data_IF_824554867406
#
_entry.id   IF_824554867406
#
_cell.length_a   1.000
_cell.length_b   1.000
_cell.length_c   1.000
_cell.angle_alpha   90.00
_cell.angle_beta   90.00
_cell.angle_gamma   90.00
#
_symmetry.space_group_name_H-M   'P 1'
#
loop_
_entity.id
_entity.type
_entity.pdbx_description
1 polymer ?
#
# COMPACT_ATOMS: atom_id res chain seq x y z
N UNK A 1 -7.47 -7.46 32.32
CA UNK A 1 -6.60 -7.20 31.50
C UNK A 1 -7.54 -7.78 30.24
N UNK A 2 -7.94 -7.45 29.35
CA UNK A 2 -8.49 -7.46 27.87
C UNK A 2 -7.95 -8.11 27.16
N UNK A 3 -8.53 -9.44 26.83
CA UNK A 3 -7.70 -10.18 25.67
C UNK A 3 -8.08 -9.73 24.57
N UNK A 4 -6.87 -9.66 23.79
CA UNK A 4 -7.08 -9.17 22.60
C UNK A 4 -6.34 -10.67 21.71
N UNK A 5 -6.58 -11.07 19.99
CA UNK A 5 -6.17 -12.07 19.18
C UNK A 5 -6.23 -11.72 18.33
N UNK A 6 -5.02 -11.60 17.59
CA UNK A 6 -4.28 -11.79 15.76
C UNK A 6 -5.09 -13.12 15.31
N UNK A 7 -6.10 -12.69 13.98
CA UNK A 7 -6.96 -13.64 13.52
C UNK A 7 -5.89 -13.38 11.66
N UNK A 8 -4.79 -14.54 11.04
CA UNK A 8 -4.47 -14.19 10.25
C UNK A 8 -5.32 -14.82 8.95
N UNK A 9 -5.38 -14.27 8.29
CA UNK A 9 -6.25 -15.07 6.57
C UNK A 9 -4.77 -15.96 5.81
N UNK A 10 -5.27 -16.82 4.97
CA UNK A 10 -3.96 -17.31 3.89
C UNK A 10 -4.42 -16.06 3.17
N UNK A 11 -5.05 -15.39 2.52
CA UNK A 11 -4.80 -14.23 2.05
C UNK A 11 -3.82 -13.20 2.45
N UNK A 12 -2.93 -13.29 3.66
CA UNK A 12 -2.18 -12.08 4.35
C UNK A 12 -3.31 -11.13 5.35
N UNK A 13 -4.31 -11.45 5.09
CA UNK A 13 -5.10 -10.09 6.15
C UNK A 13 -4.71 -10.45 7.68
N UNK A 14 -4.17 -9.65 7.95
CA UNK A 14 -4.04 -9.91 9.45
C UNK A 14 -5.26 -8.63 10.47
N UNK A 15 -5.75 -9.29 11.12
CA UNK A 15 -7.01 -8.72 12.28
C UNK A 15 -6.86 -8.63 13.25
N UNK A 16 -7.00 -7.42 14.54
CA UNK A 16 -6.85 -7.50 15.54
C UNK A 16 -8.42 -8.29 16.20
N UNK A 17 -8.50 -8.91 16.95
CA UNK A 17 -10.00 -8.85 17.75
C UNK A 17 -9.29 -8.18 19.11
N UNK A 18 -9.76 -7.42 19.40
CA UNK A 18 -10.50 -7.15 21.31
C UNK A 18 -11.25 -6.89 22.08
N UNK A 19 -11.53 -7.31 22.90
CA UNK A 19 -12.47 -7.63 24.05
C UNK A 19 -12.88 -5.70 24.54
N UNK A 20 -14.11 -5.45 24.21
CA UNK A 20 -14.74 -3.67 24.17
C UNK A 20 -14.70 -4.20 25.66
N UNK A 21 -13.66 -4.24 27.23
CA UNK A 21 -13.81 -3.99 28.45
C UNK A 21 -14.28 -5.22 28.85
N UNK A 22 -14.82 -4.85 30.50
CA UNK A 22 -14.97 -6.07 31.20
C UNK A 22 -16.46 -6.77 31.00
N UNK A 23 -17.40 -5.97 30.40
CA UNK A 23 -18.79 -6.94 30.27
C UNK A 23 -18.54 -7.10 28.85
N UNK A 24 -19.11 -8.67 28.74
CA UNK A 24 -19.08 -9.14 27.95
C UNK A 24 -20.27 -9.20 26.81
N UNK A 25 -21.19 -8.28 27.14
CA UNK A 25 -21.69 -7.37 26.78
C UNK A 25 -21.62 -6.83 25.58
N UNK A 26 -20.47 -5.83 25.63
CA UNK A 26 -20.18 -5.01 25.39
C UNK A 26 -19.27 -4.94 23.90
N UNK A 27 -19.20 -6.37 23.55
CA UNK A 27 -18.96 -6.80 22.30
C UNK A 27 -17.22 -6.81 22.08
N UNK A 28 -17.00 -7.68 20.70
CA UNK A 28 -15.35 -7.37 20.46
C UNK A 28 -15.33 -6.43 19.27
N UNK A 29 -14.48 -5.83 19.22
CA UNK A 29 -13.86 -4.93 18.46
C UNK A 29 -12.79 -5.44 17.34
N UNK A 30 -12.88 -5.35 15.97
CA UNK A 30 -12.10 -5.50 15.25
C UNK A 30 -11.49 -4.76 14.37
N UNK A 31 -10.04 -4.73 14.44
CA UNK A 31 -9.30 -3.78 13.70
C UNK A 31 -8.89 -4.63 12.49
N UNK A 32 -8.01 -3.94 11.63
CA UNK A 32 -7.12 -4.34 10.97
C UNK A 32 -5.36 -4.30 11.33
N UNK A 33 -4.33 -5.21 10.71
CA UNK A 33 -3.16 -4.82 11.54
C UNK A 33 -2.99 -4.30 10.00
N UNK A 34 -1.93 -3.65 9.43
CA UNK A 34 -1.36 -3.69 8.00
C UNK A 34 0.11 -4.76 8.33
N UNK A 35 0.15 -5.55 7.86
CA UNK A 35 0.91 -6.10 7.77
C UNK A 35 2.05 -5.78 7.56
N UNK A 36 3.13 -5.67 8.66
CA UNK A 36 4.24 -5.12 9.34
C UNK A 36 5.59 -5.33 7.85
N UNK A 37 5.33 -6.38 7.03
CA UNK A 37 5.72 -6.17 6.10
C UNK A 37 5.38 -5.77 4.61
N UNK A 38 4.36 -4.86 4.59
CA UNK A 38 4.10 -3.77 3.65
C UNK A 38 4.03 -2.81 3.98
N UNK A 39 4.06 -2.40 5.07
CA UNK A 39 3.52 -0.92 5.74
C UNK A 39 4.58 -0.84 7.05
N UNK A 40 5.13 0.30 7.64
CA UNK A 40 5.13 0.26 8.55
C UNK A 40 4.36 1.96 9.10
N UNK A 41 3.18 1.02 10.39
CA UNK A 41 2.34 1.65 10.63
C UNK A 41 2.16 2.58 11.75
N UNK A 42 1.99 3.88 11.45
CA UNK A 42 1.79 4.66 12.44
C UNK A 42 0.33 4.63 12.44
N UNK A 43 0.05 5.40 14.31
CA UNK A 43 -1.47 4.71 14.52
C UNK A 43 -2.69 6.30 13.79
N UNK A 44 -1.85 7.33 12.89
CA UNK A 44 -2.77 8.58 12.48
C UNK A 44 -2.47 7.81 10.69
N UNK A 45 -2.71 6.32 10.54
CA UNK A 45 -2.88 5.81 9.23
C UNK A 45 -4.26 6.20 8.47
N UNK A 46 -4.34 7.29 7.48
CA UNK A 46 -5.62 7.41 6.78
C UNK A 46 -6.14 6.76 5.87
N UNK A 47 -5.52 5.52 5.78
CA UNK A 47 -6.28 4.50 5.00
C UNK A 47 -6.27 2.96 5.84
N UNK A 48 -6.39 3.47 7.11
CA UNK A 48 -6.24 2.54 7.96
C UNK A 48 -8.68 2.41 8.43
N UNK A 49 -8.98 1.17 7.81
CA UNK A 49 -10.44 0.78 8.25
C UNK A 49 -11.08 1.25 9.55
N UNK A 50 -12.02 2.23 9.64
CA UNK A 50 -12.97 2.08 10.99
C UNK A 50 -12.94 0.75 11.62
N UNK A 51 -12.33 0.86 13.00
CA UNK A 51 -12.72 -0.66 13.65
C UNK A 51 -13.86 -0.76 13.58
N UNK A 52 -14.86 -2.00 13.77
CA UNK A 52 -16.26 -2.50 14.10
C UNK A 52 -15.94 -3.29 14.79
N UNK A 53 -17.41 -2.80 15.65
CA UNK A 53 -17.84 -3.68 16.69
C UNK A 53 -18.72 -4.95 16.09
N UNK A 54 -18.30 -5.80 16.96
CA UNK A 54 -18.93 -7.25 16.56
C UNK A 54 -20.19 -7.24 17.48
N UNK A 55 -21.30 -7.87 16.99
CA UNK A 55 -22.26 -8.54 18.14
C UNK A 55 -21.71 -9.54 18.52
N UNK A 56 -22.35 -10.04 19.50
CA UNK A 56 -22.10 -11.44 20.09
C UNK A 56 -22.45 -12.78 19.87
N UNK A 57 -23.56 -12.56 18.97
CA UNK A 57 -24.00 -13.82 18.30
C UNK A 57 -23.11 -14.01 16.75
N UNK A 58 -22.28 -15.13 17.13
CA UNK A 58 -21.38 -15.69 15.41
C UNK A 58 -21.92 -15.29 14.20
N UNK A 59 -23.10 -15.39 14.07
CA UNK A 59 -23.46 -15.42 12.36
C UNK A 59 -23.52 -14.32 12.01
N UNK A 60 -23.92 -13.48 13.04
CA UNK A 60 -23.85 -12.00 12.48
C UNK A 60 -22.69 -11.14 12.94
N UNK A 61 -21.60 -11.81 13.21
CA UNK A 61 -19.81 -10.80 13.58
C UNK A 61 -19.43 -11.25 12.49
N UNK A 62 -20.36 -12.48 11.50
CA UNK A 62 -19.29 -12.94 10.73
C UNK A 62 -19.86 -12.12 9.33
N UNK A 63 -20.99 -12.40 9.43
CA UNK A 63 -21.65 -11.29 7.75
C UNK A 63 -20.95 -9.84 7.99
N UNK A 64 -20.85 -9.22 9.50
CA UNK A 64 -20.28 -8.09 9.55
C UNK A 64 -18.63 -7.78 9.26
N UNK A 65 -18.19 -9.20 9.43
CA UNK A 65 -16.66 -9.10 8.61
C UNK A 65 -16.27 -9.07 7.48
N UNK A 66 -17.40 -10.33 6.93
CA UNK A 66 -17.73 -10.66 5.55
C UNK A 66 -17.79 -9.52 4.70
N UNK A 67 -19.27 -8.52 5.52
CA UNK A 67 -19.93 -8.05 4.05
C UNK A 67 -19.94 -6.70 3.96
N UNK A 68 -19.11 -6.31 5.68
CA UNK A 68 -18.89 -4.46 5.66
C UNK A 68 -17.24 -4.65 5.88
N UNK A 69 -16.36 -5.22 6.75
CA UNK A 69 -15.32 -5.37 7.20
C UNK A 69 -14.20 -5.42 5.93
N UNK A 70 -14.35 -6.23 5.56
CA UNK A 70 -13.21 -6.95 4.43
C UNK A 70 -13.48 -6.82 3.42
N UNK A 71 -14.42 -5.83 2.74
CA UNK A 71 -14.87 -5.02 1.63
C UNK A 71 -14.22 -3.68 1.87
N UNK A 72 -14.39 -2.73 3.14
CA UNK A 72 -13.43 -1.95 3.52
C UNK A 72 -12.15 -1.90 3.16
N UNK A 73 -11.80 -3.09 4.24
CA UNK A 73 -10.25 -3.44 4.28
C UNK A 73 -9.92 -3.15 3.37
N UNK A 74 -10.33 -3.97 1.87
CA UNK A 74 -10.06 -4.38 0.89
C UNK A 74 -9.17 -2.91 -0.03
N UNK A 75 -10.69 -1.94 0.09
CA UNK A 75 -10.70 -0.85 -0.76
C UNK A 75 -9.80 0.05 -0.10
N UNK A 76 -9.48 0.32 1.06
CA UNK A 76 -8.33 1.19 2.10
C UNK A 76 -7.15 0.69 1.54
N UNK A 77 -6.98 -0.48 1.85
CA UNK A 77 -5.29 -1.54 1.50
C UNK A 77 -4.99 -0.86 -0.45
N UNK A 78 -6.31 -1.23 -1.13
CA UNK A 78 -5.97 -0.91 -2.80
C UNK A 78 -5.61 0.50 -2.49
N UNK A 79 -6.53 1.53 -2.00
CA UNK A 79 -6.17 2.95 -1.85
C UNK A 79 -5.08 3.32 -1.37
N UNK A 80 -4.58 2.78 -0.68
CA UNK A 80 -2.89 3.11 -0.27
C UNK A 80 -1.67 2.75 -1.00
N UNK A 81 -1.96 1.48 -1.78
CA UNK A 81 -0.85 0.38 -2.23
C UNK A 81 -0.82 1.80 -3.22
N UNK A 82 -2.00 1.78 -4.35
CA UNK A 82 -1.79 3.49 -5.07
C UNK A 82 -1.28 4.15 -5.11
N UNK A 83 -2.01 4.99 -3.40
CA UNK A 83 -1.11 5.99 -3.47
C UNK A 83 0.58 5.92 -3.31
N UNK A 84 0.91 4.80 -2.48
CA UNK A 84 2.33 4.79 -2.23
C UNK A 84 3.01 4.37 -3.74
N UNK A 85 2.51 3.73 -4.51
CA UNK A 85 2.85 3.78 -6.12
C UNK A 85 3.11 5.26 -6.78
N UNK A 86 2.02 5.79 -6.73
CA UNK A 86 1.87 7.21 -7.33
C UNK A 86 2.81 8.36 -6.71
N UNK A 87 3.23 8.12 -5.49
CA UNK A 87 3.95 9.17 -5.07
C UNK A 87 5.26 8.76 -5.59
N UNK A 88 5.74 7.78 -5.26
CA UNK A 88 6.90 6.84 -6.02
C UNK A 88 7.51 7.26 -7.11
N UNK A 89 6.13 6.78 -7.99
CA UNK A 89 6.60 7.76 -9.70
C UNK A 89 6.63 8.94 -9.93
N UNK A 90 5.76 10.09 -8.74
CA UNK A 90 5.88 11.46 -9.28
C UNK A 90 7.39 11.78 -8.68
N UNK A 91 7.44 11.19 -7.64
CA UNK A 91 9.36 11.63 -6.77
C UNK A 91 10.41 11.32 -7.65
N UNK A 92 10.35 9.74 -8.53
CA UNK A 92 11.41 9.45 -9.96
C UNK A 92 11.35 10.20 -10.77
N UNK A 93 10.04 10.81 -11.48
CA UNK A 93 9.63 12.03 -12.61
C UNK A 93 10.54 12.84 -12.22
N UNK A 94 9.98 13.49 -11.18
CA UNK A 94 11.07 15.09 -11.05
C UNK A 94 12.53 14.72 -10.32
N UNK A 95 13.05 13.47 -10.28
CA UNK A 95 14.51 13.11 -10.44
C UNK A 95 15.00 12.90 -11.64
N UNK A 96 14.22 12.54 -12.48
CA UNK A 96 14.75 11.86 -13.70
C UNK A 96 14.83 13.61 -14.50
N UNK A 97 13.57 13.87 -14.58
CA UNK A 97 13.91 15.51 -14.81
C UNK A 97 15.06 16.28 -14.49
N UNK A 98 15.52 16.29 -13.18
CA UNK A 98 16.72 17.11 -12.42
C UNK A 98 17.94 16.24 -12.97
N UNK A 99 17.93 15.34 -12.99
CA UNK A 99 19.35 14.26 -13.74
C UNK A 99 19.40 14.40 -15.37
N UNK A 100 18.47 14.60 -16.10
CA UNK A 100 18.03 14.82 -17.12
C UNK A 100 18.80 15.97 -17.76
N UNK A 101 18.49 17.30 -17.08
CA UNK A 101 19.36 18.46 -16.87
C UNK A 101 20.57 18.76 -16.79
N UNK A 102 20.58 18.24 -15.52
CA UNK A 102 22.28 17.78 -15.57
C UNK A 102 22.89 17.19 -16.77
N UNK A 103 22.20 16.17 -17.69
CA UNK A 103 22.97 15.42 -18.67
C UNK A 103 22.88 16.35 -19.74
N UNK A 104 21.94 17.45 -19.94
CA UNK A 104 22.05 17.63 -20.72
C UNK A 104 22.69 19.33 -20.73
N UNK A 105 22.68 19.80 -19.84
CA UNK A 105 23.37 21.35 -19.49
C UNK A 105 25.11 20.64 -19.31
N UNK A 106 25.38 19.39 -19.05
CA UNK A 106 26.56 19.49 -18.44
C UNK A 106 27.23 19.88 -17.71
N UNK A 107 26.09 20.79 -16.79
CA UNK A 107 26.35 21.50 -15.57
C UNK A 107 25.80 20.66 -14.17
N UNK A 108 26.28 21.09 -13.10
CA UNK A 108 25.26 20.46 -11.97
C UNK A 108 24.50 21.56 -11.56
N UNK A 109 23.43 21.12 -10.24
CA UNK A 109 22.42 22.26 -10.47
C UNK A 109 22.63 23.80 -9.57
N UNK A 110 24.02 23.91 -9.37
CA UNK A 110 24.97 24.94 -9.03
C UNK A 110 25.36 25.56 -9.94
N UNK A 111 25.37 25.60 -11.00
CA UNK A 111 26.14 26.09 -12.41
C UNK A 111 27.43 25.88 -12.50
N UNK A 112 27.98 24.34 -12.24
CA UNK A 112 29.03 24.29 -11.97
C UNK A 112 29.27 23.02 -13.40
N UNK A 113 30.31 23.60 -14.30
CA UNK A 113 30.54 22.39 -15.17
C UNK A 113 30.93 21.03 -14.46
N UNK A 114 30.81 19.59 -15.39
CA UNK A 114 31.03 18.76 -14.66
C UNK A 114 31.87 18.46 -15.69
N UNK A 115 33.21 17.51 -14.98
CA UNK A 115 34.22 16.60 -15.77
C UNK A 115 33.24 15.31 -16.29
N UNK A 116 34.13 14.23 -16.71
CA UNK A 116 33.69 13.20 -16.73
C UNK A 116 33.57 12.10 -15.69
N UNK A 117 33.79 12.57 -14.29
CA UNK A 117 33.93 11.94 -13.05
C UNK A 117 32.51 12.47 -12.53
N UNK A 118 32.63 13.69 -12.66
CA UNK A 118 31.55 14.57 -12.02
C UNK A 118 29.94 14.24 -12.71
N UNK A 119 30.09 13.52 -14.09
CA UNK A 119 28.76 12.64 -14.57
C UNK A 119 28.84 11.43 -14.09
N UNK A 120 29.79 10.84 -13.99
CA UNK A 120 29.58 9.48 -13.38
C UNK A 120 28.93 9.42 -11.72
N UNK A 121 29.70 10.52 -11.15
CA UNK A 121 29.22 10.27 -9.60
C UNK A 121 27.66 11.16 -9.55
N UNK A 122 27.20 11.88 -10.88
CA UNK A 122 26.01 11.94 -10.71
C UNK A 122 24.82 11.21 -11.10
N UNK A 123 25.36 10.41 -12.17
CA UNK A 123 24.45 9.05 -12.22
C UNK A 123 24.45 8.04 -10.85
N UNK A 124 25.95 8.01 -10.42
CA UNK A 124 26.05 7.00 -9.16
C UNK A 124 24.66 7.35 -8.14
N UNK A 125 24.65 8.70 -7.96
CA UNK A 125 23.27 8.98 -7.28
C UNK A 125 22.09 9.25 -7.48
N UNK A 126 21.89 9.41 -9.04
CA UNK A 126 20.91 9.13 -9.03
C UNK A 126 20.02 7.90 -9.05
N UNK A 127 20.72 6.79 -9.70
CA UNK A 127 21.31 5.34 -9.58
C UNK A 127 20.61 4.27 -8.19
N UNK A 128 21.58 5.24 -7.12
CA UNK A 128 21.46 5.14 -6.02
C UNK A 128 19.96 5.25 -5.32
N UNK A 129 19.84 6.59 -5.81
CA UNK A 129 17.79 7.25 -4.82
C UNK A 129 17.09 6.88 -5.96
N UNK A 130 17.15 6.50 -7.05
CA UNK A 130 16.47 5.85 -7.90
C UNK A 130 15.71 4.46 -7.81
N UNK A 131 16.84 3.69 -7.10
CA UNK A 131 16.80 2.22 -6.48
C UNK A 131 15.81 2.27 -4.68
N UNK A 132 16.09 3.05 -4.21
CA UNK A 132 15.33 3.14 -3.23
C UNK A 132 13.40 4.23 -3.07
N UNK A 133 13.66 4.81 -4.63
CA UNK A 133 12.56 5.15 -4.78
C UNK A 133 11.70 4.62 -5.31
N UNK A 134 12.33 3.82 -6.14
CA UNK A 134 11.73 2.60 -6.73
C UNK A 134 10.91 1.25 -6.46
N UNK A 135 11.72 1.39 -5.15
CA UNK A 135 11.19 0.27 -4.02
C UNK A 135 9.45 -0.23 -3.46
N UNK A 136 8.78 1.46 -3.39
CA UNK A 136 7.59 0.85 -2.85
C UNK A 136 6.77 0.54 -4.50
N UNK A 137 7.22 0.86 -5.62
CA UNK A 137 6.54 0.51 -6.70
C UNK A 137 6.90 -1.56 -6.89
N UNK A 138 8.01 -1.86 -6.59
CA UNK A 138 8.22 -3.13 -6.36
C UNK A 138 7.26 -4.14 -5.61
N UNK A 139 7.57 -3.18 -4.22
CA UNK A 139 6.52 -3.84 -2.87
C UNK A 139 5.14 -3.73 -3.18
N UNK A 140 4.73 -2.60 -4.42
CA UNK A 140 3.05 -2.93 -4.05
C UNK A 140 2.48 -2.71 -5.19
N UNK A 141 2.86 -2.82 -6.28
CA UNK A 141 2.57 -2.91 -7.77
C UNK A 141 2.01 -4.08 -8.07
N UNK A 142 2.68 -5.06 -7.76
CA UNK A 142 2.38 -6.34 -8.17
C UNK A 142 0.48 -7.15 -7.72
N UNK A 143 0.65 -6.46 -6.56
CA UNK A 143 -1.15 -6.97 -5.86
C UNK A 143 -1.83 -5.92 -6.51
N UNK A 144 -1.60 -4.80 -7.07
CA UNK A 144 -2.16 -3.46 -7.81
C UNK A 144 -2.96 -4.57 -9.07
N UNK A 145 -1.60 -4.78 -9.98
CA UNK A 145 -1.47 -5.57 -10.92
C UNK A 145 -2.32 -7.09 -11.35
N UNK A 146 -2.49 -7.66 -10.28
CA UNK A 146 -3.25 -8.36 -10.35
C UNK A 146 -4.56 -8.61 -10.47
N UNK A 147 -5.08 -7.51 -9.67
CA UNK A 147 -6.50 -6.77 -9.85
C UNK A 147 -6.81 -5.74 -11.23
N UNK A 148 -6.03 -5.46 -11.53
CA UNK A 148 -6.09 -4.99 -12.59
C UNK A 148 -6.25 -6.02 -14.18
N UNK A 149 -5.33 -7.21 -13.79
CA UNK A 149 -5.36 -8.13 -15.05
C UNK A 149 -6.94 -8.45 -14.69
N UNK A 150 -7.74 -8.86 -13.83
CA UNK A 150 -8.57 -9.62 -13.49
C UNK A 150 -9.80 -8.09 -13.95
N UNK A 151 -9.82 -7.02 -13.95
CA UNK A 151 -10.43 -5.83 -14.44
C UNK A 151 -10.98 -5.52 -15.81
N UNK A 152 -9.41 -5.88 -16.64
CA UNK A 152 -8.89 -5.51 -18.02
C UNK A 152 -9.37 -6.57 -19.24
N UNK A 153 -10.08 -7.64 -18.44
CA UNK A 153 -10.76 -8.46 -18.71
C UNK A 153 -11.70 -8.03 -19.81
N UNK A 154 -11.39 -8.29 -21.28
CA UNK A 154 -12.25 -7.48 -22.59
C UNK A 154 -11.90 -6.20 -22.89
N UNK A 155 -10.27 -5.57 -22.12
CA UNK A 155 -10.10 -4.23 -22.85
C UNK A 155 -8.99 -4.51 -23.46
N UNK A 156 -8.81 -4.97 -24.72
CA UNK A 156 -7.20 -5.32 -25.34
C UNK A 156 -6.02 -4.62 -24.49
N UNK A 157 -6.21 -2.85 -25.01
CA UNK A 157 -5.15 -1.68 -24.59
C UNK A 157 -5.07 -1.68 -23.25
N UNK A 158 -5.69 -2.22 -22.46
CA UNK A 158 -5.53 -1.96 -21.11
C UNK A 158 -4.61 -3.37 -20.20
N UNK A 159 -5.38 -4.77 -20.71
CA UNK A 159 -4.32 -5.70 -20.51
C UNK A 159 -2.99 -5.64 -21.33
N UNK A 160 -2.42 -5.46 -22.27
CA UNK A 160 -0.76 -5.38 -23.23
C UNK A 160 -0.23 -4.43 -21.93
N UNK A 161 -1.01 -2.80 -21.42
CA UNK A 161 0.11 -2.04 -20.56
C UNK A 161 0.23 -2.87 -18.75
N UNK A 162 -0.97 -3.79 -18.54
CA UNK A 162 -0.68 -4.67 -17.49
C UNK A 162 0.46 -5.57 -17.77
N UNK A 163 0.40 -6.17 -18.93
CA UNK A 163 1.56 -7.09 -18.84
C UNK A 163 2.80 -6.56 -19.06
N UNK A 164 2.82 -5.77 -19.89
CA UNK A 164 4.05 -4.28 -20.09
C UNK A 164 4.63 -3.77 -18.60
N UNK A 165 4.01 -3.81 -17.55
CA UNK A 165 4.10 -3.48 -16.14
C UNK A 165 4.65 -4.52 -15.58
N UNK A 166 4.06 -5.56 -15.57
CA UNK A 166 4.57 -6.96 -15.07
C UNK A 166 5.73 -7.24 -15.35
N UNK A 167 6.11 -7.08 -16.53
CA UNK A 167 7.17 -7.74 -17.26
C UNK A 167 8.44 -6.95 -16.80
N UNK A 168 8.00 -5.58 -16.49
CA UNK A 168 9.14 -4.87 -16.46
C UNK A 168 9.34 -4.58 -14.52
N UNK A 169 8.19 -5.22 -13.71
CA UNK A 169 8.86 -5.54 -12.40
C UNK A 169 9.58 -6.46 -12.43
N UNK A 170 8.92 -7.83 -13.08
CA UNK A 170 9.48 -8.88 -12.93
C UNK A 170 11.16 -9.01 -13.01
N UNK A 171 11.92 -8.26 -14.12
CA UNK A 171 12.87 -8.08 -14.57
C UNK A 171 13.46 -7.57 -13.44
N UNK A 172 12.95 -6.39 -13.02
CA UNK A 172 13.61 -5.24 -11.59
C UNK A 172 13.93 -6.56 -10.37
N UNK A 173 12.72 -7.71 -10.31
CA UNK A 173 12.64 -8.73 -8.99
C UNK A 173 13.80 -9.44 -9.20
N UNK A 174 13.64 -10.32 -10.43
CA UNK A 174 14.86 -10.74 -10.75
C UNK A 174 16.26 -10.74 -10.76
N UNK A 175 16.09 -9.42 -10.57
CA UNK A 175 17.92 -8.46 -10.71
C UNK A 175 17.97 -8.16 -9.30
N UNK A 176 17.16 -8.07 -8.65
CA UNK A 176 17.09 -8.18 -6.97
C UNK A 176 17.52 -9.90 -6.16
N UNK A 177 16.69 -10.67 -6.75
CA UNK A 177 16.39 -12.10 -6.31
C UNK A 177 18.19 -12.52 -6.51
N UNK A 178 18.48 -12.51 -7.69
CA UNK A 178 19.94 -12.98 -8.50
C UNK A 178 21.11 -12.33 -7.26
N UNK A 179 20.82 -10.90 -6.85
CA UNK A 179 21.69 -10.12 -5.77
C UNK A 179 21.50 -10.73 -4.85
N UNK A 180 20.45 -11.33 -4.15
CA UNK A 180 20.17 -11.96 -3.01
C UNK A 180 20.89 -13.54 -2.36
N UNK A 181 20.53 -14.11 -3.76
CA UNK A 181 21.52 -15.23 -4.24
C UNK A 181 22.65 -15.26 -3.76
N UNK A 182 23.39 -14.24 -4.25
CA UNK A 182 24.90 -13.96 -4.97
C UNK A 182 25.29 -13.42 -3.08
N UNK A 183 24.72 -12.67 -2.53
CA UNK A 183 24.78 -12.47 -1.06
C UNK A 183 24.89 -13.51 -0.14
N UNK A 184 23.96 -14.42 -0.09
CA UNK A 184 24.04 -15.75 1.18
C UNK A 184 25.31 -16.35 1.02
N UNK A 185 25.57 -15.73 2.62
CA UNK A 185 26.85 -16.90 3.31
C UNK A 185 26.79 -18.24 2.83
N UNK A 186 26.25 -19.01 2.61
CA UNK A 186 26.46 -20.10 2.24
C UNK A 186 26.44 -20.45 0.87
N UNK A 187 26.83 -19.55 -0.03
CA UNK A 187 26.85 -19.71 -1.53
C UNK A 187 27.97 -18.89 -1.55
N UNK A 188 28.59 -17.97 -0.92
CA UNK A 188 29.65 -17.28 -0.70
C UNK A 188 31.11 -17.90 -0.26
N UNK A 189 31.76 -17.93 -1.13
CA UNK A 189 33.49 -18.35 -1.17
C UNK A 189 34.04 -17.16 0.12
N UNK A 190 35.23 -17.85 0.92
CA UNK A 190 35.18 -17.25 2.35
C UNK A 190 36.03 -15.67 1.92
N UNK A 191 36.78 -15.74 0.21
CA UNK A 191 36.86 -14.23 -0.27
C UNK A 191 35.87 -13.72 -1.06
N UNK A 192 34.49 -13.57 -1.02
CA UNK A 192 33.98 -12.52 -1.66
C UNK A 192 34.00 -11.58 -0.78
N UNK A 193 33.90 -10.71 -1.49
CA UNK A 193 33.71 -9.46 -1.18
C UNK A 193 32.17 -8.94 -1.13
N UNK A 194 31.92 -8.88 0.45
CA UNK A 194 30.33 -7.89 0.48
C UNK A 194 30.55 -6.75 -0.14
N UNK A 195 29.40 -6.28 -0.82
CA UNK A 195 29.54 -4.66 -1.65
C UNK A 195 28.69 -3.86 -0.53
N UNK A 196 29.02 -2.85 -0.57
CA UNK A 196 28.62 -1.91 0.57
C UNK A 196 27.19 -2.05 0.19
N UNK A 197 26.41 -1.33 1.23
CA UNK A 197 25.11 -1.27 1.18
C UNK A 197 24.72 -0.10 -0.36
N UNK A 198 25.28 0.97 -0.44
CA UNK A 198 25.09 1.37 -1.09
C UNK A 198 25.34 1.69 -3.04
N UNK A 199 26.58 0.81 -3.28
CA UNK A 199 26.82 0.31 -4.32
C UNK A 199 26.31 -0.65 -4.68
N UNK A 200 25.31 -1.63 -4.01
CA UNK A 200 24.33 -2.54 -4.24
C UNK A 200 23.07 -1.56 -4.76
N UNK A 201 22.76 -0.39 -4.26
CA UNK A 201 21.59 0.28 -4.46
C UNK A 201 21.74 1.01 -6.00
N UNK A 202 22.94 1.27 -6.01
CA UNK A 202 23.62 1.88 -7.65
C UNK A 202 23.34 0.78 -8.24
N UNK A 203 23.91 -0.01 -8.28
CA UNK A 203 23.96 -1.41 -9.23
C UNK A 203 22.08 -1.61 -9.76
N UNK A 204 21.76 -2.05 -8.63
CA UNK A 204 20.11 -2.50 -8.96
C UNK A 204 19.00 -1.24 -9.29
N UNK A 205 19.86 0.03 -8.91
CA UNK A 205 19.23 1.31 -9.60
C UNK A 205 19.11 1.73 -11.24
N UNK A 206 20.69 1.37 -11.81
CA UNK A 206 21.14 1.23 -12.91
C UNK A 206 20.30 -0.22 -13.98
N UNK A 207 20.03 -0.71 -13.23
CA UNK A 207 19.86 -1.94 -13.62
C UNK A 207 17.68 -2.40 -13.93
N UNK A 208 17.58 -1.03 -13.23
CA UNK A 208 16.28 -0.63 -12.99
C UNK A 208 15.50 0.24 -13.75
N UNK A 209 16.20 0.85 -14.26
CA UNK A 209 16.05 2.16 -15.36
C UNK A 209 15.35 1.74 -16.31
N UNK A 210 15.43 1.05 -17.00
CA UNK A 210 14.26 0.55 -18.20
C UNK A 210 12.96 -0.02 -17.89
N UNK A 211 13.13 -0.19 -16.57
CA UNK A 211 11.50 -0.63 -15.71
C UNK A 211 11.00 0.91 -15.39
N UNK A 212 11.78 1.41 -14.96
CA UNK A 212 11.42 3.17 -14.35
C UNK A 212 10.71 4.05 -15.82
N UNK A 213 11.72 4.03 -16.55
CA UNK A 213 11.03 4.65 -17.86
C UNK A 213 9.96 4.30 -18.35
N UNK A 214 9.99 2.48 -18.05
CA UNK A 214 8.38 1.76 -18.44
C UNK A 214 7.62 2.15 -17.66
N UNK A 215 7.50 2.04 -16.29
CA UNK A 215 6.38 2.89 -15.28
C UNK A 215 6.32 4.35 -15.73
N UNK A 216 7.13 4.97 -15.62
CA UNK A 216 6.96 6.41 -16.11
C UNK A 216 6.30 6.72 -17.37
N UNK A 217 6.27 6.02 -18.18
CA UNK A 217 5.88 6.04 -19.57
C UNK A 217 4.39 5.69 -19.69
N UNK A 218 4.02 5.01 -18.59
CA UNK A 218 2.75 3.79 -18.17
C UNK A 218 2.28 4.85 -17.09
N UNK A 219 2.45 5.57 -16.98
CA UNK A 219 2.19 6.10 -15.51
C UNK A 219 0.24 6.26 -14.81
N UNK A 220 -0.30 7.27 -16.25
CA UNK A 220 -1.50 7.53 -16.02
C UNK A 220 -2.83 6.45 -16.52
N UNK A 221 -2.19 5.78 -17.55
CA UNK A 221 -2.73 4.47 -18.04
C UNK A 221 -2.75 3.60 -16.57
N UNK A 222 -1.53 3.12 -15.93
CA UNK A 222 -1.76 2.57 -14.75
C UNK A 222 -2.95 3.27 -14.00
N UNK A 223 -2.99 4.46 -13.74
CA UNK A 223 -3.41 5.28 -12.35
C UNK A 223 -5.42 5.00 -13.13
N UNK A 224 -5.40 5.41 -14.06
CA UNK A 224 -6.53 4.87 -14.54
C UNK A 224 -7.21 3.84 -14.44
N UNK A 225 -6.28 2.27 -14.74
CA UNK A 225 -6.86 1.17 -15.14
C UNK A 225 -6.68 0.59 -13.42
N UNK A 226 -6.10 1.18 -12.56
CA UNK A 226 -5.96 0.39 -11.13
C UNK A 226 -7.29 1.43 -10.25
N UNK A 227 -7.68 2.42 -10.54
CA UNK A 227 -8.69 2.81 -10.13
C UNK A 227 -9.94 2.25 -10.85
N UNK A 228 -9.88 1.89 -12.00
CA UNK A 228 -11.32 1.04 -12.71
C UNK A 228 -11.37 -0.32 -11.74
N UNK A 229 -9.80 -1.10 -11.50
CA UNK A 229 -10.21 -2.14 -10.67
C UNK A 229 -10.05 -2.29 -9.21
N UNK A 230 -10.86 -1.06 -8.69
CA UNK A 230 -11.27 -0.59 -7.49
C UNK A 230 -11.67 -1.86 -6.73
N UNK A 231 -11.58 -2.77 -5.55
CA UNK A 231 -12.27 -3.79 -5.27
C UNK A 231 -14.40 -3.48 -5.17
N UNK A 232 -14.77 -3.49 -5.86
CA UNK A 232 -16.37 -3.52 -5.65
C UNK A 232 -16.57 -4.22 -4.17
N UNK A 233 -17.72 -2.78 -3.73
CA UNK A 233 -18.41 -3.77 -2.48
C UNK A 233 -19.09 -4.87 -3.38
N UNK A 234 -19.49 -6.37 -2.28
CA UNK A 234 -20.57 -6.78 -2.75
C UNK A 234 -22.09 -5.73 -2.70
N UNK A 235 -22.42 -5.81 -3.99
CA UNK A 235 -23.77 -4.84 -3.96
C UNK A 235 -25.17 -5.82 -2.96
N UNK A 236 -25.32 -4.68 -2.40
CA UNK A 236 -26.31 -5.60 -1.17
C UNK A 236 -27.56 -4.89 -2.29
N UNK A 237 -28.52 -6.20 -1.95
CA UNK A 237 -29.36 -5.79 -2.45
C UNK A 237 -30.87 -4.62 -1.62
N UNK A 238 -31.43 -4.13 -1.88
CA UNK A 238 -32.01 -3.15 -1.29
C UNK A 238 -32.64 -3.62 -0.20
N UNK A 239 -32.36 -3.56 0.90
CA UNK A 239 -33.28 -4.35 2.04
C UNK A 239 -33.84 -2.52 2.56
N UNK A 240 -35.14 -2.71 2.27
CA UNK A 240 -36.12 -1.52 2.74
C UNK A 240 -36.13 -2.01 3.87
N UNK A 241 -36.62 -0.24 4.73
CA UNK A 241 -37.12 0.13 5.49
C UNK A 241 -35.73 0.34 7.03
N UNK A 242 -35.04 1.77 6.37
CA UNK A 242 -35.25 2.26 7.97
C UNK A 242 -36.31 2.04 8.85
N UNK A 243 -35.69 1.31 9.52
CA UNK A 243 -36.14 1.18 11.43
C UNK A 243 -35.40 2.84 11.84
N UNK A 244 -36.24 2.92 12.43
CA UNK A 244 -36.08 4.24 12.97
C UNK A 244 -35.23 4.01 14.40
N UNK A 245 -34.19 3.88 14.83
CA UNK A 245 -33.83 3.55 15.75
C UNK A 245 -34.21 4.72 17.14
N UNK A 246 -35.01 3.83 18.03
CA UNK A 246 -36.01 4.63 18.88
C UNK A 246 -34.90 5.59 20.26
N UNK A 247 -34.96 6.56 20.18
CA UNK A 247 -34.23 7.32 20.88
C UNK A 247 -34.41 7.02 22.09
N UNK A 248 -33.33 6.89 23.04
CA UNK A 248 -33.51 6.57 24.92
C UNK A 248 -34.53 7.74 25.10
N UNK A 249 -35.93 7.29 26.11
CA UNK A 249 -36.52 8.59 26.52
C UNK A 249 -35.58 8.75 27.67
N UNK A 250 -35.46 10.31 27.76
CA UNK A 250 -35.05 11.13 29.14
C UNK A 250 -36.12 10.94 30.30
N UNK A 251 -35.88 10.42 31.21
CA UNK A 251 -36.52 10.31 32.52
C UNK A 251 -37.12 11.56 32.57
N UNK A 252 -38.60 11.97 32.90
CA UNK A 252 -38.84 13.40 33.36
C UNK A 252 -39.14 13.22 34.70
N UNK A 253 -37.72 14.55 35.25
CA UNK A 253 -38.52 14.39 37.43
C UNK A 253 -40.05 15.11 37.31
N UNK A 254 -40.91 14.06 37.87
CA UNK A 254 -41.92 13.83 38.42
C UNK A 254 -41.91 14.81 39.66
N UNK A 255 -42.29 16.33 39.79
CA UNK A 255 -42.33 17.07 41.20
C UNK A 255 -43.12 18.07 41.46
N UNK A 256 -44.64 18.19 41.71
CA UNK A 256 -45.21 19.31 41.84
C UNK A 256 -44.69 20.36 42.75
N UNK A 257 -44.74 21.75 42.17
CA UNK A 257 -44.62 22.80 42.98
C UNK A 257 -45.62 22.66 44.37
N UNK A 258 -44.92 23.12 45.53
CA UNK A 258 -46.01 23.25 46.71
C UNK A 258 -46.52 24.79 46.74
N UNK A 259 -47.91 24.84 47.20
CA UNK A 259 -48.38 26.04 46.94
C UNK A 259 -48.19 26.95 47.90
N UNK A 260 -47.68 27.74 47.45
CA UNK A 260 -47.22 29.29 48.19
C UNK A 260 -48.31 29.89 48.95
N UNK A 261 -48.28 30.25 50.78
CA UNK A 261 -49.45 30.83 50.82
C UNK A 261 -48.89 32.75 51.05
#
# INVERSE_FOLDING_TARGET
MPYAATLTSDTGVELLLAERGEDPQLGYLVGALASPQEFDDSYDNPYAPTSIVLPSQPDLAVEAITDAFLPAYHRALHARRLDAVITALDELRAEYEDVTAIWVSGCSSDGTLLDGHGRREANRVFAERAWRTFRPVLTHAPGLLQQCGAAATGRSADADIVVQLSEALASSQAALDVWRHSQNPASVQPSAHLLPPAEVRTRLGLEAVPAIETWLAQRDAFVRIARSAEPSSPARPPVGGSVPCAQPAVPHPSHPPAPRR
#
